data_IF_354886822646
#
_entry.id   IF_354886822646
#
_cell.length_a   1.000
_cell.length_b   1.000
_cell.length_c   1.000
_cell.angle_alpha   90.00
_cell.angle_beta   90.00
_cell.angle_gamma   90.00
#
_symmetry.space_group_name_H-M   'P 1'
#
loop_
_entity.id
_entity.type
_entity.pdbx_description
1 polymer ?
#
# COMPACT_ATOMS: atom_id res chain seq x y z
N UNK A 1 -35.08 -1.54 -33.98
CA UNK A 1 -35.29 -0.32 -33.82
C UNK A 1 -34.80 0.08 -32.21
N UNK A 2 -35.84 -0.15 -31.81
CA UNK A 2 -35.97 0.53 -30.28
C UNK A 2 -35.32 -0.69 -28.97
N UNK A 3 -35.18 -1.81 -29.49
CA UNK A 3 -34.11 -2.70 -28.94
C UNK A 3 -32.43 -2.21 -29.36
N UNK A 4 -32.03 -1.41 -30.30
CA UNK A 4 -30.69 -1.38 -30.54
C UNK A 4 -30.44 0.49 -29.61
N UNK A 5 -31.55 1.20 -29.21
CA UNK A 5 -31.45 2.03 -28.14
C UNK A 5 -31.12 1.86 -27.28
N UNK A 6 -32.00 0.75 -26.87
CA UNK A 6 -31.67 0.28 -25.30
C UNK A 6 -30.45 -0.25 -24.73
N UNK A 7 -29.63 -1.00 -25.90
CA UNK A 7 -28.55 -1.47 -26.05
C UNK A 7 -27.47 -0.34 -25.93
N UNK A 8 -27.66 0.99 -26.26
CA UNK A 8 -26.48 1.74 -26.51
C UNK A 8 -26.81 2.55 -25.07
N UNK A 9 -27.93 2.70 -24.29
CA UNK A 9 -28.16 3.00 -23.77
C UNK A 9 -27.22 2.60 -22.22
N UNK A 10 -27.48 1.12 -22.42
CA UNK A 10 -26.70 0.35 -21.23
C UNK A 10 -25.69 0.52 -21.20
N UNK A 11 -24.81 0.00 -22.62
CA UNK A 11 -23.13 0.28 -22.82
C UNK A 11 -22.98 1.77 -22.10
N UNK A 12 -23.96 2.81 -22.32
CA UNK A 12 -23.42 4.26 -22.00
C UNK A 12 -23.32 4.40 -20.48
N UNK A 13 -23.97 3.00 -20.18
CA UNK A 13 -24.15 2.96 -17.87
C UNK A 13 -22.76 2.42 -17.76
N UNK A 14 -22.79 1.62 -18.34
CA UNK A 14 -21.70 0.26 -17.89
C UNK A 14 -20.30 1.11 -18.34
N UNK A 15 -19.73 2.27 -19.42
CA UNK A 15 -18.70 3.06 -19.20
C UNK A 15 -18.81 4.01 -18.18
N UNK A 16 -19.86 4.50 -17.91
CA UNK A 16 -19.80 5.41 -16.54
C UNK A 16 -19.71 5.20 -15.16
N UNK A 17 -19.80 3.56 -15.18
CA UNK A 17 -19.55 3.00 -14.03
C UNK A 17 -17.89 2.90 -13.20
N UNK A 18 -17.08 2.40 -14.71
CA UNK A 18 -15.95 1.89 -14.57
C UNK A 18 -14.96 3.12 -13.99
N UNK A 19 -15.29 4.44 -14.81
CA UNK A 19 -14.30 5.62 -14.32
C UNK A 19 -14.67 6.18 -12.77
N UNK A 20 -16.01 5.38 -12.69
CA UNK A 20 -16.06 6.03 -10.72
C UNK A 20 -15.84 5.52 -9.72
N UNK A 21 -15.70 3.31 -10.13
CA UNK A 21 -15.01 2.72 -9.46
C UNK A 21 -13.63 3.17 -9.17
N UNK A 22 -12.78 3.81 -10.57
CA UNK A 22 -11.48 4.52 -10.65
C UNK A 22 -11.38 5.62 -9.62
N UNK A 23 -12.39 5.90 -8.98
CA UNK A 23 -12.23 7.25 -8.25
C UNK A 23 -11.83 7.29 -6.79
N UNK A 24 -12.34 5.91 -6.24
CA UNK A 24 -12.96 5.39 -4.94
C UNK A 24 -11.11 5.47 -4.89
N UNK A 25 -9.90 4.87 -5.84
CA UNK A 25 -8.92 5.04 -5.24
C UNK A 25 -7.82 3.56 -5.20
N UNK A 26 -7.08 3.57 -4.78
CA UNK A 26 -6.45 2.13 -4.35
C UNK A 26 -6.36 1.83 -2.94
N UNK A 27 -7.00 0.17 -3.11
CA UNK A 27 -6.44 -0.49 -1.56
C UNK A 27 -5.71 0.10 -0.41
N UNK A 28 -4.73 0.39 -0.96
CA UNK A 28 -3.34 0.56 -0.42
C UNK A 28 -3.19 2.03 -0.14
N UNK A 29 -4.52 3.23 -0.49
CA UNK A 29 -4.10 4.21 0.17
C UNK A 29 -4.66 4.83 1.23
N UNK A 30 -3.98 5.61 1.68
CA UNK A 30 -4.24 6.08 3.12
C UNK A 30 -2.89 6.18 3.80
N UNK A 31 -3.47 6.07 5.01
CA UNK A 31 -2.38 6.22 5.92
C UNK A 31 -2.82 4.82 7.08
N UNK A 32 -1.46 4.35 6.98
CA UNK A 32 -1.25 2.76 7.95
C UNK A 32 -0.07 3.14 9.27
N UNK A 33 -0.62 2.39 10.37
CA UNK A 33 0.20 2.69 11.45
C UNK A 33 0.34 1.40 12.22
N UNK A 34 1.53 1.09 12.48
CA UNK A 34 1.49 0.13 13.24
C UNK A 34 3.41 -0.82 13.47
N UNK A 35 3.67 -1.58 13.82
CA UNK A 35 5.07 -1.71 14.03
C UNK A 35 6.03 -3.07 13.58
N UNK A 36 7.09 -2.69 13.34
CA UNK A 36 8.14 -4.03 12.91
C UNK A 36 9.16 -4.26 13.71
N UNK A 37 9.53 -5.86 14.14
CA UNK A 37 10.77 -5.91 14.95
C UNK A 37 11.42 -7.40 14.83
N UNK A 38 12.33 -7.26 14.90
CA UNK A 38 12.83 -9.15 14.94
C UNK A 38 12.74 -10.24 15.85
N UNK A 39 11.96 -9.09 16.84
CA UNK A 39 11.17 -10.14 18.20
C UNK A 39 10.13 -9.42 18.81
N UNK A 40 9.72 -9.90 20.03
CA UNK A 40 8.12 -9.56 20.53
C UNK A 40 8.84 -8.03 21.44
N UNK A 41 10.03 -8.05 22.20
CA UNK A 41 11.09 -6.96 22.74
C UNK A 41 11.68 -5.93 22.06
N UNK A 42 11.91 -5.68 20.46
CA UNK A 42 12.48 -5.21 19.87
C UNK A 42 11.47 -4.77 18.66
N UNK A 43 10.12 -3.88 18.80
CA UNK A 43 9.48 -3.01 18.09
C UNK A 43 9.85 -2.09 18.40
N UNK A 44 9.46 -0.78 16.63
CA UNK A 44 9.73 -0.30 16.05
C UNK A 44 8.27 0.33 15.22
N UNK A 45 7.91 1.83 15.48
CA UNK A 45 6.69 2.28 14.88
C UNK A 45 6.97 2.71 14.25
N UNK A 46 5.47 2.12 13.46
CA UNK A 46 6.30 2.71 11.37
C UNK A 46 4.25 3.36 11.89
N UNK A 47 4.72 4.63 10.54
CA UNK A 47 3.73 5.02 9.84
C UNK A 47 4.41 5.15 8.10
N UNK A 48 2.98 4.70 8.27
CA UNK A 48 3.09 4.54 6.29
C UNK A 48 2.26 5.76 5.75
N UNK A 49 3.08 6.62 5.18
CA UNK A 49 1.78 7.08 4.43
C UNK A 49 1.68 6.65 2.85
N UNK A 50 0.58 6.60 2.47
CA UNK A 50 0.15 6.10 0.82
C UNK A 50 -0.73 6.60 -0.12
N UNK A 51 -0.51 6.86 -1.25
CA UNK A 51 -1.19 7.78 -2.30
C UNK A 51 -1.06 7.01 -3.46
N UNK A 52 -2.45 7.58 -4.32
CA UNK A 52 -2.94 6.60 -5.43
C UNK A 52 -3.20 7.56 -6.21
N UNK A 53 -2.32 8.21 -7.44
CA UNK A 53 -2.58 9.68 -8.41
C UNK A 53 -3.71 8.65 -9.91
N UNK A 54 -4.16 7.24 -9.59
CA UNK A 54 -5.03 7.18 -10.71
C UNK A 54 -4.33 6.03 -11.52
N UNK A 55 -3.04 5.79 -11.54
CA UNK A 55 -1.53 5.18 -12.39
C UNK A 55 -0.95 3.82 -11.11
N UNK A 56 -0.59 4.83 -10.67
CA UNK A 56 0.61 4.04 -9.56
C UNK A 56 0.27 4.77 -7.92
N UNK A 57 0.79 3.56 -7.30
CA UNK A 57 1.06 4.00 -5.87
C UNK A 57 2.18 4.38 -5.47
N UNK A 58 2.35 5.06 -4.10
CA UNK A 58 3.47 6.15 -3.97
C UNK A 58 3.18 5.79 -2.67
N UNK A 59 4.57 5.87 -1.58
CA UNK A 59 4.19 6.35 -0.25
C UNK A 59 5.73 6.34 0.49
N UNK A 60 5.01 7.19 1.89
CA UNK A 60 6.73 6.96 2.66
C UNK A 60 6.65 6.72 3.71
N UNK A 61 8.16 6.18 4.21
CA UNK A 61 7.88 5.29 5.44
C UNK A 61 8.26 6.76 6.07
N UNK A 62 7.19 6.87 7.39
CA UNK A 62 7.60 7.69 8.65
C UNK A 62 7.95 9.01 7.93
N UNK A 63 6.76 9.40 7.89
CA UNK A 63 6.86 11.14 6.75
C UNK A 63 7.72 12.24 7.29
N UNK A 64 8.41 12.59 7.45
CA UNK A 64 9.03 14.20 8.07
C UNK A 64 10.76 13.82 7.79
N UNK A 65 11.46 14.86 8.71
CA UNK A 65 12.18 15.36 8.60
C UNK A 65 13.62 13.93 7.67
N UNK A 66 13.24 12.77 8.14
CA UNK A 66 13.79 11.13 7.94
C UNK A 66 12.93 10.50 7.37
N UNK A 67 12.16 10.67 6.63
CA UNK A 67 11.38 9.53 5.76
C UNK A 67 11.49 9.34 4.78
N UNK A 68 11.20 8.29 4.22
CA UNK A 68 12.04 7.35 3.29
C UNK A 68 10.76 7.00 2.54
N UNK A 69 11.04 7.44 0.94
CA UNK A 69 10.07 7.17 -0.01
C UNK A 69 10.14 6.31 -0.83
N UNK A 70 9.36 5.21 -1.08
CA UNK A 70 8.84 3.74 -1.36
C UNK A 70 9.51 4.16 -2.83
N UNK A 71 10.22 3.44 -3.43
CA UNK A 71 10.60 3.00 -4.61
C UNK A 71 9.70 2.52 -5.43
N UNK A 72 9.48 1.38 -4.81
CA UNK A 72 8.36 0.24 -5.73
C UNK A 72 6.96 -0.04 -4.69
N UNK A 73 6.31 -0.12 -5.22
CA UNK A 73 4.79 -0.02 -4.50
C UNK A 73 4.29 -1.29 -5.14
N UNK A 74 3.82 -2.45 -5.15
CA UNK A 74 3.15 -3.14 -5.65
C UNK A 74 2.11 -3.50 -5.12
N UNK A 75 0.88 -4.41 -5.74
CA UNK A 75 -0.15 -4.70 -4.80
C UNK A 75 -0.67 -6.27 -6.34
N UNK A 76 -1.01 -7.14 -5.89
CA UNK A 76 -1.10 -8.44 -6.62
C UNK A 76 -2.52 -8.48 -6.13
N UNK A 77 -3.11 -8.46 -7.11
CA UNK A 77 -5.19 -8.71 -6.69
C UNK A 77 -5.56 -10.20 -6.97
N UNK A 78 -4.58 -10.77 -7.29
CA UNK A 78 -4.27 -12.63 -7.47
C UNK A 78 -4.76 -13.31 -6.14
N UNK A 79 -3.80 -12.28 -5.39
CA UNK A 79 -3.86 -12.84 -4.01
C UNK A 79 -3.55 -12.04 -3.01
N UNK A 80 -3.74 -10.84 -3.27
CA UNK A 80 -3.73 -9.50 -2.49
C UNK A 80 -1.71 -9.54 -1.70
N UNK A 81 -0.86 -10.36 -2.55
CA UNK A 81 -0.09 -9.93 -1.95
C UNK A 81 1.30 -8.37 -2.44
N UNK A 82 1.43 -8.12 -1.25
CA UNK A 82 2.07 -6.41 -1.53
C UNK A 82 3.53 -6.59 -1.32
N UNK A 83 4.49 -5.69 -2.13
CA UNK A 83 5.57 -5.56 -1.70
C UNK A 83 6.04 -4.29 -2.24
N UNK A 84 7.31 -3.82 -0.80
CA UNK A 84 7.58 -2.41 -1.13
C UNK A 84 9.13 -2.47 -1.12
N UNK A 85 9.78 -1.72 -1.80
CA UNK A 85 10.80 -1.26 -1.78
C UNK A 85 11.49 0.06 -1.45
N UNK A 86 12.68 0.31 -1.11
CA UNK A 86 12.77 2.04 -0.06
C UNK A 86 14.26 1.71 -0.13
N UNK A 87 14.97 3.06 0.04
CA UNK A 87 16.23 3.25 0.04
C UNK A 87 16.53 4.47 1.03
N UNK A 88 16.99 4.53 2.32
CA UNK A 88 16.90 5.52 2.97
C UNK A 88 18.60 5.42 3.39
N UNK A 89 18.51 6.43 4.70
CA UNK A 89 20.24 6.72 5.00
C UNK A 89 20.11 6.02 6.74
N UNK A 90 20.87 5.89 7.14
CA UNK A 90 21.24 5.87 8.85
C UNK A 90 21.69 6.65 9.13
N UNK A 91 21.81 7.36 10.19
CA UNK A 91 22.51 8.37 11.20
C UNK A 91 23.39 8.73 10.69
N UNK A 92 24.62 7.73 10.20
CA UNK A 92 25.88 8.13 9.56
C UNK A 92 25.73 8.44 8.28
N UNK A 93 25.02 8.36 7.70
CA UNK A 93 24.65 8.65 6.32
C UNK A 93 24.64 7.54 5.27
N UNK A 94 25.20 6.78 5.54
CA UNK A 94 24.92 5.06 5.07
C UNK A 94 23.58 4.65 4.56
N UNK A 95 23.88 4.54 2.98
CA UNK A 95 22.03 3.38 2.69
C UNK A 95 21.71 2.71 3.53
N UNK A 96 20.62 2.46 3.85
CA UNK A 96 19.68 1.40 4.31
C UNK A 96 18.49 0.96 3.05
N UNK A 97 18.39 -0.21 2.95
CA UNK A 97 17.73 -0.85 1.66
C UNK A 97 16.67 -1.52 2.64
N UNK A 98 15.22 -1.36 2.34
CA UNK A 98 14.21 -1.68 2.93
C UNK A 98 13.63 -2.31 1.60
N UNK A 99 12.96 -3.70 2.00
CA UNK A 99 12.37 -4.75 1.72
C UNK A 99 11.55 -5.41 2.65
N UNK A 100 10.30 -5.16 1.63
CA UNK A 100 8.65 -5.48 2.51
C UNK A 100 7.92 -6.11 1.94
N UNK A 101 7.64 -7.27 2.36
CA UNK A 101 6.69 -8.33 2.01
C UNK A 101 5.75 -8.60 2.85
N UNK A 102 4.01 -8.35 2.00
CA UNK A 102 2.92 -8.89 3.08
C UNK A 102 2.03 -9.44 2.32
N UNK A 103 1.11 -9.36 3.14
CA UNK A 103 -0.72 -9.93 2.52
C UNK A 103 -1.41 -8.74 3.22
N UNK A 104 -2.55 -8.21 2.15
CA UNK A 104 -3.61 -7.23 2.45
C UNK A 104 -4.51 -8.43 3.19
N UNK A 105 -5.28 -7.58 4.20
CA UNK A 105 -6.45 -8.56 4.74
C UNK A 105 -7.85 -7.75 5.19
N UNK A 106 -8.55 -8.16 5.30
CA UNK A 106 -9.79 -7.68 5.65
C UNK A 106 -10.18 -6.18 4.50
N UNK A 107 -9.90 -6.53 3.52
CA UNK A 107 -10.65 -5.59 2.38
C UNK A 107 -11.66 -5.25 2.18
N UNK A 108 -13.10 -5.34 2.94
CA UNK A 108 -13.97 -5.29 3.00
C UNK A 108 -14.40 -4.37 4.15
N UNK A 109 -13.30 -4.82 5.01
CA UNK A 109 -13.73 -3.77 6.61
C UNK A 109 -13.06 -2.81 6.49
N UNK A 110 -13.59 -1.75 7.55
CA UNK A 110 -13.36 -0.26 7.84
C UNK A 110 -11.74 0.04 7.74
N UNK A 111 -11.03 -1.12 8.77
CA UNK A 111 -9.88 -0.85 9.27
C UNK A 111 -8.72 -2.06 8.21
N UNK A 112 -8.50 -1.71 7.24
CA UNK A 112 -7.07 -3.11 6.24
C UNK A 112 -6.03 -3.29 7.26
N UNK A 113 -5.92 -4.80 7.00
CA UNK A 113 -4.42 -5.02 7.87
C UNK A 113 -3.67 -5.11 6.72
N UNK A 114 -2.11 -4.80 7.16
CA UNK A 114 -0.97 -5.39 6.11
C UNK A 114 -0.19 -6.06 7.35
N UNK A 115 -0.16 -7.13 6.70
CA UNK A 115 1.64 -8.37 7.89
C UNK A 115 2.23 -8.73 6.77
N UNK A 116 3.05 -9.03 7.25
CA UNK A 116 4.32 -10.21 6.58
C UNK A 116 5.93 -9.56 7.60
N UNK A 117 6.76 -9.66 6.07
CA UNK A 117 8.02 -9.90 6.78
C UNK A 117 8.63 -7.93 6.58
N UNK A 118 9.46 -7.45 7.33
CA UNK A 118 9.95 -6.26 7.18
C UNK A 118 11.90 -6.27 7.10
N UNK A 119 12.24 -6.01 5.82
CA UNK A 119 13.62 -6.59 6.57
C UNK A 119 14.17 -4.56 6.06
N UNK A 120 15.24 -4.43 7.23
CA UNK A 120 15.78 -3.16 7.09
C UNK A 120 17.14 -3.25 7.62
N UNK A 121 17.90 -3.15 6.42
CA UNK A 121 19.44 -2.71 6.47
C UNK A 121 20.12 -3.89 7.03
N UNK A 122 19.32 -5.17 6.27
CA UNK A 122 20.16 -6.44 6.85
C UNK A 122 19.38 -7.01 8.29
N UNK A 123 18.31 -6.27 8.71
CA UNK A 123 17.76 -7.08 10.30
C UNK A 123 16.44 -7.44 9.24
N UNK A 124 16.00 -8.55 9.73
CA UNK A 124 14.77 -8.83 8.84
C UNK A 124 14.11 -9.05 10.06
N UNK A 125 12.43 -8.85 10.22
CA UNK A 125 11.34 -9.18 11.54
C UNK A 125 10.21 -9.07 10.36
N UNK A 126 9.14 -9.39 11.31
CA UNK A 126 8.02 -9.10 11.07
C UNK A 126 7.28 -7.79 11.28
N UNK A 127 5.81 -7.37 10.54
CA UNK A 127 5.49 -6.39 10.36
C UNK A 127 3.93 -6.78 10.25
N UNK A 128 3.17 -5.40 11.26
CA UNK A 128 1.96 -5.74 11.13
C UNK A 128 1.33 -3.91 11.22
N UNK A 129 0.61 -3.33 10.04
CA UNK A 129 0.06 -2.33 9.87
C UNK A 129 -1.43 -2.39 9.69
N UNK A 130 -2.21 -1.40 10.49
CA UNK A 130 -3.64 -1.17 10.10
C UNK A 130 -3.82 0.40 9.30
N UNK A 131 -4.51 0.53 8.68
CA UNK A 131 -5.19 1.37 8.00
C UNK A 131 -5.92 2.07 9.24
N UNK A 132 -5.33 3.42 9.25
CA UNK A 132 -6.14 4.48 10.14
C UNK A 132 -7.70 5.15 9.54
#
# INVERSE_FOLDING_TARGET
MRVARFVVVSMIAGLVAAPALAQFGHPLKGSWSGDWGTDKQNRTRILLEMNWDGKAISGTINPGPSGVVLQTATLDPSNWAVHFEAEGKDAGGKPVRYVIDGKLENIGAYQRVISGTWTEGGKKGDFKIVRN
#
